data_IF_673130504141
#
_entry.id   IF_673130504141
#
_cell.length_a   1.000
_cell.length_b   1.000
_cell.length_c   1.000
_cell.angle_alpha   90.00
_cell.angle_beta   90.00
_cell.angle_gamma   90.00
#
_symmetry.space_group_name_H-M   'P 1'
#
loop_
_entity.id
_entity.type
_entity.pdbx_description
1 polymer ?
#
# COMPACT_ATOMS: atom_id res chain seq x y z
N UNK A 1 23.12 -16.94 -1.93
CA UNK A 1 23.58 -16.67 -0.92
C UNK A 1 23.36 -15.03 -0.59
N UNK A 2 23.33 -14.58 0.60
CA UNK A 2 23.14 -13.02 0.61
C UNK A 2 24.32 -12.79 0.36
N UNK A 3 24.47 -11.74 -0.51
CA UNK A 3 25.96 -11.09 -0.80
C UNK A 3 26.41 -10.71 0.17
N UNK A 4 27.92 -10.09 0.28
CA UNK A 4 28.89 -9.65 1.42
C UNK A 4 28.72 -8.54 1.26
N UNK A 5 28.99 -7.78 0.61
CA UNK A 5 28.90 -6.18 0.75
C UNK A 5 27.78 -6.04 1.15
N UNK A 6 26.60 -6.46 0.58
CA UNK A 6 25.15 -5.85 0.99
C UNK A 6 25.04 -6.03 2.95
N UNK A 7 25.55 -7.34 3.53
CA UNK A 7 25.37 -7.41 4.76
C UNK A 7 26.65 -6.60 5.68
N UNK A 8 27.95 -6.33 4.82
CA UNK A 8 28.87 -5.00 5.17
C UNK A 8 27.70 -3.58 5.54
N UNK A 9 27.38 -3.12 4.52
CA UNK A 9 26.25 -1.99 4.26
C UNK A 9 25.82 -2.20 5.19
N UNK A 10 24.53 -3.25 5.11
CA UNK A 10 23.50 -3.36 6.24
C UNK A 10 23.93 -2.78 7.37
N UNK A 11 24.82 -3.65 8.10
CA UNK A 11 25.75 -3.56 9.47
C UNK A 11 26.17 -2.26 9.50
N UNK A 12 27.04 -1.64 8.65
CA UNK A 12 27.14 -0.23 8.59
C UNK A 12 26.37 0.70 8.88
N UNK A 13 25.02 0.84 8.84
CA UNK A 13 23.86 1.90 9.14
C UNK A 13 23.00 2.05 7.52
N UNK A 14 23.35 1.67 6.63
CA UNK A 14 22.67 2.31 5.59
C UNK A 14 21.62 1.67 5.10
N UNK A 15 20.75 2.47 5.70
CA UNK A 15 18.87 2.33 5.55
C UNK A 15 18.76 1.51 4.35
N UNK A 16 19.00 1.63 3.06
CA UNK A 16 18.42 0.99 1.96
C UNK A 16 19.06 -0.46 2.07
N UNK A 17 20.37 -0.32 2.23
CA UNK A 17 21.02 -1.98 2.57
C UNK A 17 20.33 -2.96 3.42
N UNK A 18 20.08 -2.46 4.29
CA UNK A 18 19.07 -2.66 5.63
C UNK A 18 17.65 -3.00 5.55
N UNK A 19 17.35 -2.42 4.54
CA UNK A 19 15.63 -2.44 4.06
C UNK A 19 15.68 -3.82 3.05
N UNK A 20 16.57 -3.57 1.96
CA UNK A 20 17.08 -4.70 0.84
C UNK A 20 16.86 -6.12 1.69
N UNK A 21 18.12 -6.00 2.42
CA UNK A 21 18.52 -6.93 3.50
C UNK A 21 16.93 -7.82 4.03
N UNK A 22 16.48 -6.95 4.68
CA UNK A 22 14.51 -7.18 5.24
C UNK A 22 13.80 -7.48 4.40
N UNK A 23 14.21 -6.97 3.60
CA UNK A 23 12.82 -7.95 2.13
C UNK A 23 13.86 -9.10 1.47
N UNK A 24 15.24 -9.64 1.58
CA UNK A 24 14.92 -10.86 1.27
C UNK A 24 14.96 -11.33 2.12
N UNK A 25 15.12 -11.88 3.39
CA UNK A 25 14.68 -12.42 4.34
C UNK A 25 13.23 -12.64 4.48
N UNK A 26 12.12 -11.42 4.07
CA UNK A 26 10.79 -12.26 3.93
C UNK A 26 10.33 -12.38 2.96
N UNK A 27 10.87 -12.70 1.55
CA UNK A 27 11.00 -13.52 0.24
C UNK A 27 11.70 -14.93 0.48
N UNK A 28 12.45 -15.14 1.89
CA UNK A 28 13.64 -16.27 1.28
C UNK A 28 14.18 -16.08 -0.09
N UNK A 29 14.58 -15.18 -0.59
CA UNK A 29 15.36 -15.04 -1.96
C UNK A 29 16.75 -14.79 -1.56
N UNK A 30 18.21 -16.21 -1.49
CA UNK A 30 18.91 -16.58 -1.53
C UNK A 30 19.75 -16.74 0.05
N UNK A 31 18.38 -16.90 0.58
CA UNK A 31 18.67 -16.97 2.24
C UNK A 31 17.26 -17.85 2.67
N UNK A 32 17.67 -18.43 3.76
CA UNK A 32 16.25 -18.90 4.37
C UNK A 32 15.35 -17.37 4.93
N UNK A 33 13.97 -17.90 4.33
CA UNK A 33 12.88 -17.02 4.76
C UNK A 33 12.90 -17.08 6.35
N UNK A 34 12.99 -15.73 7.05
CA UNK A 34 12.92 -15.42 8.54
C UNK A 34 12.70 -14.19 8.78
N UNK A 35 11.55 -13.81 9.23
CA UNK A 35 10.93 -12.98 9.62
C UNK A 35 11.25 -12.42 10.68
N UNK A 36 11.67 -13.08 11.62
CA UNK A 36 11.83 -12.02 12.70
C UNK A 36 14.08 -11.57 12.45
N UNK A 37 14.56 -12.27 11.58
CA UNK A 37 15.33 -10.77 10.75
C UNK A 37 15.20 -9.96 9.99
N UNK A 38 13.94 -10.13 9.24
CA UNK A 38 12.92 -9.07 8.41
C UNK A 38 13.10 -7.55 8.75
N UNK A 39 11.73 -8.75 9.95
CA UNK A 39 11.93 -7.38 10.95
C UNK A 39 12.82 -6.85 11.84
N UNK A 40 13.58 -7.29 12.10
CA UNK A 40 15.29 -6.45 13.23
C UNK A 40 15.81 -5.54 12.10
N UNK A 41 15.96 -5.86 10.75
CA UNK A 41 16.40 -5.15 9.71
C UNK A 41 15.93 -3.90 9.31
N UNK A 42 14.30 -4.29 8.82
CA UNK A 42 13.40 -3.66 8.59
C UNK A 42 12.98 -2.30 9.26
N UNK A 43 12.79 -2.56 10.62
CA UNK A 43 13.15 -1.55 11.71
C UNK A 43 14.29 -0.78 12.15
N UNK A 44 15.55 -0.73 11.76
CA UNK A 44 16.89 -0.39 11.80
C UNK A 44 16.41 0.98 10.59
N UNK A 45 16.13 0.26 9.77
CA UNK A 45 16.01 1.26 8.28
C UNK A 45 14.65 1.97 8.16
N UNK A 46 13.51 1.69 8.62
CA UNK A 46 12.49 2.68 9.00
C UNK A 46 12.00 3.73 10.36
N UNK A 47 13.52 3.48 11.20
CA UNK A 47 13.62 4.30 11.92
C UNK A 47 14.69 5.52 11.45
N UNK A 48 15.60 5.36 10.74
CA UNK A 48 16.14 6.28 9.37
C UNK A 48 15.52 6.70 9.14
N UNK A 49 13.79 6.30 8.76
CA UNK A 49 12.93 7.61 8.15
C UNK A 49 12.52 6.55 6.20
N UNK A 50 13.44 5.75 6.66
CA UNK A 50 13.74 5.18 5.31
C UNK A 50 11.99 4.35 4.37
N UNK A 51 11.64 5.37 3.62
CA UNK A 51 10.18 5.04 2.86
C UNK A 51 10.27 3.22 2.81
N UNK A 52 10.67 2.53 1.93
CA UNK A 52 9.89 1.49 1.91
C UNK A 52 10.24 0.83 2.90
N UNK A 53 11.03 1.03 3.51
CA UNK A 53 11.06 0.30 4.83
C UNK A 53 9.68 -0.02 5.62
N UNK A 54 9.60 1.62 5.71
CA UNK A 54 8.29 1.95 6.60
C UNK A 54 6.98 1.18 6.29
N UNK A 55 6.92 1.09 4.74
CA UNK A 55 5.89 0.45 4.12
C UNK A 55 5.79 -0.92 4.56
N UNK A 56 7.41 -1.86 4.16
CA UNK A 56 7.01 -3.40 4.60
C UNK A 56 6.90 -3.39 5.97
N UNK A 57 7.30 -2.58 6.81
CA UNK A 57 7.00 -2.49 8.40
C UNK A 57 5.30 -2.70 8.37
N UNK A 58 4.50 -1.71 7.85
CA UNK A 58 3.72 -1.87 7.97
C UNK A 58 3.20 -3.36 7.01
N UNK A 59 3.51 -3.49 6.20
CA UNK A 59 2.78 -4.95 5.81
C UNK A 59 2.82 -6.12 6.25
N UNK A 60 4.38 -6.02 7.15
CA UNK A 60 4.10 -7.12 7.98
C UNK A 60 3.51 -7.15 8.89
N UNK A 61 2.98 -6.01 9.85
CA UNK A 61 1.96 -6.17 10.84
C UNK A 61 1.21 -6.32 10.25
N UNK A 62 0.27 -6.47 9.10
CA UNK A 62 -0.64 -6.89 8.80
C UNK A 62 -1.03 -8.19 7.91
N UNK A 63 0.23 -9.04 7.97
CA UNK A 63 -0.02 -10.10 6.78
C UNK A 63 1.21 -11.44 7.83
N UNK A 64 1.95 -11.09 8.36
CA UNK A 64 2.94 -11.89 9.14
C UNK A 64 2.53 -12.29 10.29
N UNK A 65 1.94 -13.31 10.55
CA UNK A 65 1.56 -14.32 12.31
C UNK A 65 2.83 -14.89 12.88
N UNK A 66 3.67 -15.03 12.26
CA UNK A 66 5.19 -15.75 12.35
C UNK A 66 6.06 -14.89 12.77
N UNK A 67 6.69 -14.57 14.01
CA UNK A 67 7.91 -14.31 14.25
C UNK A 67 7.73 -12.22 14.79
N UNK A 68 6.44 -12.00 13.87
CA UNK A 68 5.95 -10.60 14.39
C UNK A 68 4.72 -10.72 14.46
N UNK A 69 3.64 -10.66 15.76
CA UNK A 69 2.25 -10.62 15.70
C UNK A 69 1.58 -9.10 14.75
N UNK A 70 0.18 -9.62 14.23
CA UNK A 70 -0.34 -8.71 13.61
C UNK A 70 -0.51 -7.66 14.58
N UNK A 71 -0.59 -6.47 14.03
CA UNK A 71 -0.97 -5.61 14.91
C UNK A 71 -1.01 -4.23 13.78
N UNK A 72 -2.52 -3.75 13.88
CA UNK A 72 -3.00 -2.86 12.44
C UNK A 72 -2.67 -1.30 12.71
N UNK A 73 -2.61 -1.28 14.71
CA UNK A 73 -2.39 0.21 14.61
C UNK A 73 -0.85 0.36 14.44
N UNK A 74 -0.17 -0.29 15.09
CA UNK A 74 1.35 -0.05 14.32
C UNK A 74 1.83 -0.33 12.81
N UNK A 75 0.66 -1.26 11.74
CA UNK A 75 0.65 -1.24 10.58
C UNK A 75 -0.04 0.34 10.41
N UNK A 76 -0.87 1.14 10.91
CA UNK A 76 -1.47 2.49 10.19
C UNK A 76 -0.37 3.36 10.60
N UNK A 77 0.43 3.67 11.89
CA UNK A 77 1.63 4.05 12.12
C UNK A 77 2.68 4.13 11.11
N UNK A 78 2.98 2.61 10.41
CA UNK A 78 3.93 3.30 9.79
C UNK A 78 3.69 3.48 8.35
N UNK A 79 2.67 2.94 7.78
CA UNK A 79 1.96 2.99 6.76
C UNK A 79 2.03 4.96 6.59
N UNK A 80 1.65 5.30 7.18
CA UNK A 80 1.28 6.79 7.90
C UNK A 80 2.41 7.47 7.41
N UNK A 81 3.84 7.05 8.50
CA UNK A 81 4.74 7.53 7.78
C UNK A 81 5.37 7.75 6.44
N UNK A 82 5.26 6.36 5.90
CA UNK A 82 5.92 6.00 4.27
C UNK A 82 4.81 7.30 3.81
N UNK A 83 3.56 6.91 4.03
CA UNK A 83 2.62 7.53 3.09
C UNK A 83 2.52 9.24 3.06
N UNK A 84 3.10 10.05 4.29
CA UNK A 84 3.69 11.43 4.09
C UNK A 84 4.39 11.78 3.82
N UNK A 85 5.82 10.56 3.54
CA UNK A 85 6.31 10.72 2.65
C UNK A 85 6.15 10.58 0.75
N UNK A 86 5.17 10.45 0.72
CA UNK A 86 4.74 10.37 -0.80
C UNK A 86 4.45 8.96 -1.15
N UNK A 87 4.57 7.65 -0.54
CA UNK A 87 4.86 6.77 -1.28
C UNK A 87 3.35 6.35 -1.62
N UNK A 88 2.71 6.01 -3.09
CA UNK A 88 1.77 5.60 -3.11
C UNK A 88 1.34 4.16 -2.86
N UNK A 89 1.82 3.37 -2.55
CA UNK A 89 1.44 2.08 -2.45
C UNK A 89 0.98 2.05 -0.42
N UNK A 90 1.68 2.61 -0.04
CA UNK A 90 1.40 2.78 2.20
C UNK A 90 0.07 3.73 1.83
N UNK A 91 -0.31 4.98 0.78
CA UNK A 91 -1.39 5.77 0.63
C UNK A 91 -2.43 4.67 0.38
N UNK A 92 -1.99 3.63 -0.67
CA UNK A 92 -3.45 3.26 -0.99
C UNK A 92 -4.10 2.01 0.36
N UNK A 93 -2.56 1.42 0.48
CA UNK A 93 -2.88 0.32 2.11
C UNK A 93 -3.54 1.24 3.23
N UNK A 94 -3.33 2.33 3.61
CA UNK A 94 -4.19 3.17 4.63
C UNK A 94 -5.38 3.81 4.10
N UNK A 95 -5.55 4.48 3.39
CA UNK A 95 -6.55 4.55 2.80
C UNK A 95 -7.67 3.02 2.52
N UNK A 96 -7.10 2.01 2.38
CA UNK A 96 -8.26 0.72 2.59
C UNK A 96 -8.08 0.12 3.90
N UNK A 97 -7.51 0.38 4.73
CA UNK A 97 -7.63 -0.15 6.15
C UNK A 97 -8.83 0.76 6.86
N UNK A 98 -8.72 1.85 6.36
CA UNK A 98 -9.74 3.19 6.81
C UNK A 98 -11.24 3.01 6.25
N UNK A 99 -10.85 2.29 5.23
CA UNK A 99 -12.40 2.05 4.00
C UNK A 99 -13.19 0.76 4.27
N UNK A 100 -12.26 -0.52 5.01
CA UNK A 100 -13.14 -1.64 5.27
C UNK A 100 -13.13 -1.49 6.85
N UNK A 101 -13.08 -0.90 7.85
CA UNK A 101 -13.07 -0.71 9.09
C UNK A 101 -12.61 -2.23 9.55
N UNK A 102 -11.71 -2.86 9.29
CA UNK A 102 -10.99 -4.01 9.94
C UNK A 102 -10.00 -4.15 10.71
N UNK A 103 -10.45 -4.43 11.99
CA UNK A 103 -9.42 -3.82 13.17
C UNK A 103 -9.18 -2.45 13.07
N UNK A 104 -10.00 -1.80 12.96
CA UNK A 104 -9.44 -0.15 13.08
C UNK A 104 -10.96 0.34 12.55
N UNK A 105 -11.38 1.50 13.37
CA UNK A 105 -12.16 2.00 13.21
C UNK A 105 -12.56 2.70 11.58
N UNK A 106 -13.59 2.14 11.05
CA UNK A 106 -13.97 2.66 9.60
C UNK A 106 -13.88 3.97 9.77
N UNK A 107 -13.39 4.99 8.80
CA UNK A 107 -13.13 6.65 8.63
C UNK A 107 -12.86 6.74 6.77
N UNK A 108 -14.31 7.05 6.24
CA UNK A 108 -14.44 7.22 5.28
C UNK A 108 -13.32 8.75 4.40
N UNK A 109 -13.65 9.17 5.30
CA UNK A 109 -12.98 10.89 5.14
C UNK A 109 -11.34 10.71 4.85
N UNK A 110 -10.94 9.49 6.04
CA UNK A 110 -9.66 9.20 6.07
C UNK A 110 -9.08 8.10 4.88
N UNK A 111 -10.40 7.53 4.37
CA UNK A 111 -9.63 6.69 3.36
C UNK A 111 -10.21 7.60 1.90
N UNK A 112 -10.76 8.35 1.68
CA UNK A 112 -10.98 9.15 0.46
C UNK A 112 -9.99 10.20 0.40
N UNK A 113 -9.20 10.47 1.54
CA UNK A 113 -7.86 11.69 1.80
C UNK A 113 -6.76 10.50 1.19
N UNK A 114 -6.21 9.52 1.52
CA UNK A 114 -5.59 8.53 0.81
C UNK A 114 -5.93 8.00 0.24
N UNK A 115 -6.46 7.76 -0.54
CA UNK A 115 -7.14 7.04 -1.82
C UNK A 115 -6.63 8.49 -3.15
N UNK A 116 -7.17 9.18 -2.57
CA UNK A 116 -7.05 10.44 -3.44
C UNK A 116 -6.03 11.17 -3.61
N UNK A 117 -5.32 10.82 -2.63
CA UNK A 117 -3.32 11.14 -3.13
C UNK A 117 -2.58 10.38 -3.76
N UNK A 118 -2.85 9.18 -3.43
CA UNK A 118 -2.58 7.50 -4.26
C UNK A 118 -2.89 7.96 -5.64
N UNK A 119 -4.28 7.76 -6.08
CA UNK A 119 -5.04 7.99 -7.25
C UNK A 119 -3.84 9.09 -7.99
N UNK A 120 -4.03 10.23 -7.76
CA UNK A 120 -3.47 11.44 -8.27
C UNK A 120 -2.14 10.93 -8.75
N UNK A 121 -1.42 10.36 -8.04
CA UNK A 121 0.02 9.95 -8.93
C UNK A 121 -0.33 8.63 -9.47
N UNK A 122 -1.47 8.47 -10.01
CA UNK A 122 -1.31 6.99 -10.84
C UNK A 122 -1.74 5.82 -10.57
N UNK A 123 -1.55 5.43 -8.96
CA UNK A 123 -1.56 4.19 -8.31
C UNK A 123 -2.97 3.10 -8.88
N UNK A 124 -2.89 2.52 -9.58
CA UNK A 124 -3.87 2.40 -10.51
C UNK A 124 -4.76 1.46 -9.13
N UNK A 125 -4.38 0.94 -8.59
CA UNK A 125 -5.00 -0.12 -7.55
C UNK A 125 -5.99 0.87 -6.41
N UNK A 126 -5.79 2.45 -6.35
CA UNK A 126 -6.38 3.46 -5.74
C UNK A 126 -7.45 4.33 -6.62
N UNK A 127 -6.98 4.05 -7.77
CA UNK A 127 -7.95 4.37 -8.35
C UNK A 127 -9.16 3.78 -8.90
N UNK A 128 -8.73 2.34 -8.92
CA UNK A 128 -10.30 1.16 -8.60
C UNK A 128 -10.96 1.59 -7.32
N UNK A 129 -10.16 1.53 -6.48
CA UNK A 129 -11.02 1.72 -4.60
C UNK A 129 -11.74 3.45 -4.50
N UNK A 130 -11.01 4.16 -5.24
CA UNK A 130 -12.06 5.28 -5.16
C UNK A 130 -13.02 4.96 -6.16
N UNK A 131 -12.61 4.70 -7.50
CA UNK A 131 -13.90 4.75 -8.50
C UNK A 131 -15.34 3.95 -7.51
N UNK A 132 -14.62 2.97 -6.93
CA UNK A 132 -15.98 1.61 -6.72
C UNK A 132 -16.49 2.60 -5.50
N UNK A 133 -15.68 3.29 -4.29
CA UNK A 133 -16.32 3.97 -3.44
C UNK A 133 -17.38 4.91 -3.81
N UNK A 134 -17.33 5.89 -5.28
CA UNK A 134 -18.22 6.93 -5.72
C UNK A 134 -19.36 6.10 -6.14
N UNK A 135 -18.89 4.84 -6.83
CA UNK A 135 -20.15 3.62 -7.46
C UNK A 135 -21.17 3.25 -6.48
N UNK A 136 -20.51 2.91 -5.37
CA UNK A 136 -20.95 2.75 -4.06
C UNK A 136 -21.73 3.87 -3.13
N UNK A 137 -21.29 4.91 -3.07
CA UNK A 137 -21.59 5.95 -2.19
C UNK A 137 -20.89 5.90 -1.14
N UNK A 138 -19.90 4.86 -0.79
CA UNK A 138 -19.04 5.08 0.33
C UNK A 138 -18.51 5.97 1.20
N UNK A 139 -19.25 7.06 1.65
CA UNK A 139 -19.00 7.74 2.49
C UNK A 139 -18.56 8.86 1.48
N UNK A 140 -19.17 9.29 0.28
CA UNK A 140 -19.15 10.12 -0.98
C UNK A 140 -20.82 10.09 -1.53
N UNK A 141 -21.09 11.30 -2.17
CA UNK A 141 -21.93 10.94 -3.13
C UNK A 141 -21.89 10.20 -4.28
N UNK A 142 -22.59 8.97 -4.60
CA UNK A 142 -23.03 8.29 -5.67
C UNK A 142 -22.55 9.22 -6.88
N UNK A 143 -21.71 8.94 -7.73
CA UNK A 143 -21.00 9.45 -9.16
C UNK A 143 -20.76 8.69 -9.54
N UNK A 144 -21.43 7.44 -10.98
CA UNK A 144 -20.75 6.71 -11.84
C UNK A 144 -20.06 7.85 -13.05
N UNK A 145 -20.47 9.08 -12.81
CA UNK A 145 -19.15 9.66 -13.88
C UNK A 145 -18.23 10.02 -13.46
N UNK A 146 -17.95 10.31 -11.95
CA UNK A 146 -16.65 10.21 -11.17
C UNK A 146 -15.86 9.11 -11.22
N UNK A 147 -16.80 8.09 -10.63
CA UNK A 147 -16.37 6.48 -10.93
C UNK A 147 -15.64 6.17 -12.15
N UNK A 148 -15.84 5.94 -13.09
CA UNK A 148 -15.60 6.07 -14.86
C UNK A 148 -14.30 7.17 -14.71
N UNK A 149 -14.40 8.36 -14.41
CA UNK A 149 -13.04 9.24 -14.73
C UNK A 149 -11.75 8.17 -14.24
N UNK A 150 -12.10 7.46 -12.67
CA UNK A 150 -10.95 7.10 -11.92
C UNK A 150 -10.66 5.60 -12.60
N UNK A 151 -11.80 4.96 -12.81
CA UNK A 151 -11.42 3.15 -13.28
C UNK A 151 -11.36 3.68 -14.40
N UNK A 152 -11.30 4.43 -15.41
CA UNK A 152 -11.00 4.69 -16.92
C UNK A 152 -9.54 5.35 -16.67
N UNK A 153 -8.87 5.69 -16.07
CA UNK A 153 -7.32 5.90 -16.03
C UNK A 153 -6.47 4.67 -15.39
N UNK A 154 -7.13 3.83 -14.30
CA UNK A 154 -6.53 2.43 -14.44
C UNK A 154 -6.73 1.38 -15.23
N UNK A 155 -8.05 1.60 -15.99
CA UNK A 155 -7.87 0.68 -17.27
C UNK A 155 -6.93 1.46 -18.34
N UNK A 156 -6.68 2.35 -18.71
CA UNK A 156 -6.02 2.72 -19.47
C UNK A 156 -4.53 2.41 -19.09
N UNK A 157 -4.32 2.19 -17.90
CA UNK A 157 -2.72 1.71 -17.75
C UNK A 157 -2.74 0.17 -17.24
N UNK A 158 -3.53 -0.77 -18.12
CA UNK A 158 -3.96 -2.11 -18.08
C UNK A 158 -4.69 -2.69 -17.02
N UNK A 159 -5.05 -2.42 -15.83
CA UNK A 159 -5.39 -2.78 -14.66
C UNK A 159 -6.32 -3.48 -15.17
N UNK A 160 -6.35 -4.75 -14.79
CA UNK A 160 -7.42 -6.15 -15.14
C UNK A 160 -8.79 -5.85 -14.10
N UNK A 161 -8.62 -5.51 -13.08
CA UNK A 161 -9.58 -5.19 -11.78
C UNK A 161 -10.58 -3.83 -12.62
N UNK A 162 -9.81 -2.91 -13.00
CA UNK A 162 -10.31 -1.57 -13.52
C UNK A 162 -10.72 -1.88 -14.79
N UNK A 163 -10.73 -2.92 -15.70
CA UNK A 163 -11.39 -3.38 -17.35
C UNK A 163 -12.70 -4.53 -16.57
N UNK A 164 -12.30 -5.01 -15.97
CA UNK A 164 -13.83 -5.91 -15.11
C UNK A 164 -14.95 -4.77 -14.44
N UNK A 165 -14.39 -3.95 -13.97
CA UNK A 165 -15.53 -3.13 -13.38
C UNK A 165 -15.82 -2.02 -14.31
N UNK A 166 -14.90 -1.55 -15.34
CA UNK A 166 -15.49 -1.01 -16.07
C UNK A 166 -16.41 -1.69 -17.55
N UNK A 167 -16.89 -2.83 -17.27
CA UNK A 167 -17.33 -3.68 -17.90
C UNK A 167 -18.62 -3.73 -17.42
N UNK A 168 -18.95 -4.53 -16.21
CA UNK A 168 -19.37 -4.67 -14.96
C UNK A 168 -20.56 -3.38 -14.72
N UNK A 169 -20.10 -2.35 -14.71
CA UNK A 169 -20.66 -1.23 -14.59
C UNK A 169 -21.28 -0.53 -15.79
N UNK A 170 -20.82 -1.10 -17.01
CA UNK A 170 -21.39 0.08 -18.28
C UNK A 170 -20.63 1.57 -18.33
N UNK A 171 -19.69 1.68 -17.24
CA UNK A 171 -18.69 3.01 -17.40
C UNK A 171 -18.51 3.25 -19.02
N UNK A 172 -18.53 2.79 -19.65
CA UNK A 172 -18.89 3.74 -21.14
C UNK A 172 -20.11 4.97 -21.22
N UNK A 173 -20.74 4.46 -20.51
CA UNK A 173 -22.34 5.71 -20.64
C UNK A 173 -22.19 6.89 -19.70
N UNK A 174 -20.70 6.84 -19.37
CA UNK A 174 -20.63 8.04 -18.53
C UNK A 174 -19.44 9.02 -19.25
N UNK A 175 -18.38 8.54 -20.13
CA UNK A 175 -17.47 9.18 -20.75
C UNK A 175 -17.59 9.92 -22.09
N UNK A 176 -19.33 9.90 -22.39
CA UNK A 176 -19.10 11.42 -23.42
C UNK A 176 -19.98 12.28 -23.38
N UNK A 177 -19.35 13.55 -22.86
CA UNK A 177 -19.65 14.68 -22.71
C UNK A 177 -18.84 15.32 -22.51
#
# INVERSE_FOLDING_TARGET
MIDKQLLIDAKNGMAEAQSYLGYKYIEGKDTAQDYRKAYSWLLKAAGQGYTIAQHNLGHMYTTVNEGVSIDYEKAIYWYTKAAKQGYAFSQHNLGRLYLLGEHVEQDFEEAFIWLSIASKQGHTGAQCTLGQMYLDGRGLPESPKVAAYWIGLARSKGNEIAKELWSDYELWEYVDE
#
